data_IF_395995532116
#
_entry.id   IF_395995532116
#
_cell.length_a   1.000
_cell.length_b   1.000
_cell.length_c   1.000
_cell.angle_alpha   90.00
_cell.angle_beta   90.00
_cell.angle_gamma   90.00
#
_symmetry.space_group_name_H-M   'P 1'
#
loop_
_entity.id
_entity.type
_entity.pdbx_description
1 polymer ?
#
# COMPACT_ATOMS: atom_id res chain seq x y z
N UNK A 1 -2.08 16.49 -24.56
CA UNK A 1 -0.51 15.63 -25.00
C UNK A 1 -1.34 14.40 -23.88
N UNK A 2 -0.71 13.32 -24.78
CA UNK A 2 -0.99 11.81 -23.70
C UNK A 2 0.00 11.69 -22.41
N UNK A 3 -0.25 10.75 -21.82
CA UNK A 3 0.67 10.43 -21.03
C UNK A 3 1.36 9.12 -20.97
N UNK A 4 2.27 9.10 -21.03
CA UNK A 4 3.18 7.84 -21.18
C UNK A 4 3.02 6.88 -20.05
N UNK A 5 2.60 6.01 -20.02
CA UNK A 5 2.66 4.92 -18.79
C UNK A 5 3.29 3.60 -19.08
N UNK A 6 3.79 2.62 -18.00
CA UNK A 6 4.13 1.51 -17.83
C UNK A 6 3.60 0.46 -17.54
N UNK A 7 3.31 -0.89 -18.24
CA UNK A 7 2.72 -1.58 -17.54
C UNK A 7 3.50 -2.49 -16.18
N UNK A 8 4.75 -2.30 -16.47
CA UNK A 8 5.94 -2.21 -15.07
C UNK A 8 6.99 -1.05 -15.16
N UNK A 9 6.66 -0.59 -14.19
CA UNK A 9 7.81 0.39 -14.08
C UNK A 9 9.08 0.37 -13.60
N UNK A 10 10.28 0.75 -13.80
CA UNK A 10 11.44 0.48 -13.87
C UNK A 10 11.56 1.10 -12.17
N UNK A 11 12.01 0.30 -11.58
CA UNK A 11 12.16 0.58 -10.16
C UNK A 11 13.74 1.22 -9.66
N UNK A 12 14.76 1.44 -11.11
CA UNK A 12 15.62 1.99 -10.78
C UNK A 12 15.64 3.32 -11.58
N UNK A 13 14.55 3.67 -12.54
CA UNK A 13 13.84 5.15 -12.95
C UNK A 13 13.39 6.06 -11.47
N UNK A 14 12.54 5.36 -10.24
CA UNK A 14 12.37 5.74 -9.21
C UNK A 14 13.27 6.75 -8.15
N UNK A 15 14.91 6.68 -8.42
CA UNK A 15 15.90 6.94 -7.54
C UNK A 15 15.86 8.60 -8.19
N UNK A 16 16.05 8.77 -9.59
CA UNK A 16 16.02 10.08 -9.89
C UNK A 16 14.73 11.42 -9.72
N UNK A 17 13.64 10.57 -9.47
CA UNK A 17 12.49 11.84 -9.14
C UNK A 17 12.59 12.27 -8.17
N UNK A 18 11.54 13.22 -8.67
CA UNK A 18 11.12 14.37 -7.48
C UNK A 18 10.74 13.66 -6.36
N UNK A 19 10.77 14.23 -5.14
CA UNK A 19 10.01 13.26 -3.80
C UNK A 19 9.10 13.84 -3.45
N UNK A 20 7.81 13.80 -3.29
CA UNK A 20 6.47 14.33 -3.66
C UNK A 20 6.49 15.01 -2.10
N UNK A 21 5.64 15.81 -1.28
CA UNK A 21 5.55 15.90 -0.15
C UNK A 21 3.81 16.09 0.24
N UNK A 22 3.44 16.18 1.24
CA UNK A 22 1.82 16.40 1.35
C UNK A 22 2.07 17.26 1.66
N UNK A 23 1.47 18.32 0.85
CA UNK A 23 1.09 19.94 1.07
C UNK A 23 0.10 20.55 1.91
N UNK A 24 -0.84 19.69 2.33
CA UNK A 24 -1.95 19.60 3.96
C UNK A 24 -1.37 19.41 4.63
N UNK A 25 -2.51 19.87 5.92
CA UNK A 25 -2.56 19.71 7.32
C UNK A 25 -1.64 18.12 7.91
N UNK A 26 -1.58 18.07 8.61
CA UNK A 26 -1.28 16.89 9.68
C UNK A 26 -1.51 17.13 10.68
N UNK A 27 -2.60 16.10 11.57
CA UNK A 27 -3.20 16.61 12.73
C UNK A 27 -3.03 14.68 13.75
N UNK A 28 -2.04 14.80 14.19
CA UNK A 28 -2.04 14.06 14.98
C UNK A 28 -2.96 13.47 16.17
N UNK A 29 -4.17 12.32 16.42
CA UNK A 29 -5.67 12.46 17.29
C UNK A 29 -4.73 11.27 18.56
N UNK A 30 -4.34 11.44 19.43
CA UNK A 30 -4.19 11.17 20.48
C UNK A 30 -4.43 10.72 21.68
N UNK A 31 -5.84 11.48 21.96
CA UNK A 31 -6.82 11.08 22.52
C UNK A 31 -8.32 10.78 22.35
N UNK A 32 -9.11 9.67 22.78
CA UNK A 32 -10.57 9.10 22.45
C UNK A 32 -11.31 10.54 22.26
N UNK A 33 -11.49 11.24 23.27
CA UNK A 33 -11.99 12.80 23.14
C UNK A 33 -11.69 13.64 21.95
N UNK A 34 -10.34 13.36 21.12
CA UNK A 34 -10.50 14.15 19.92
C UNK A 34 -11.19 13.16 18.77
N UNK A 35 -11.45 11.85 18.86
CA UNK A 35 -11.69 11.43 17.70
C UNK A 35 -13.18 11.55 16.93
N UNK A 36 -14.19 11.91 17.50
CA UNK A 36 -14.90 12.81 17.04
C UNK A 36 -15.09 14.09 16.45
N UNK A 37 -14.58 14.52 16.46
CA UNK A 37 -14.28 15.77 16.13
C UNK A 37 -13.69 15.48 14.64
N UNK A 38 -12.27 14.87 14.63
CA UNK A 38 -11.75 14.18 13.38
C UNK A 38 -12.46 13.48 12.27
N UNK A 39 -13.76 12.22 12.74
CA UNK A 39 -14.15 11.72 12.19
C UNK A 39 -15.11 12.97 11.44
N UNK A 40 -16.69 13.77 12.41
CA UNK A 40 -16.66 14.01 11.72
C UNK A 40 -16.53 15.19 10.60
N UNK A 41 -15.49 15.45 10.67
CA UNK A 41 -14.56 16.53 9.53
C UNK A 41 -14.42 15.73 8.35
N UNK A 42 -13.85 14.17 8.54
CA UNK A 42 -13.69 13.31 7.11
C UNK A 42 -14.91 13.59 6.91
N UNK A 43 -15.76 12.77 7.52
CA UNK A 43 -16.99 12.58 6.83
C UNK A 43 -17.68 13.50 5.87
N UNK A 44 -17.24 14.70 6.28
CA UNK A 44 -18.04 15.34 5.29
C UNK A 44 -17.07 15.65 4.09
N UNK A 45 -16.28 14.94 3.81
CA UNK A 45 -15.59 15.17 2.71
C UNK A 45 -16.63 13.70 2.08
N UNK A 46 -15.99 13.93 0.63
CA UNK A 46 -16.63 13.30 -0.54
C UNK A 46 -16.25 12.02 -1.02
N UNK A 47 -14.63 11.94 -0.78
CA UNK A 47 -13.48 11.20 -0.69
C UNK A 47 -12.63 10.97 0.53
N UNK A 48 -12.21 9.91 0.75
CA UNK A 48 -10.87 9.80 1.64
C UNK A 48 -10.38 8.67 1.01
N UNK A 49 -8.42 9.44 1.39
CA UNK A 49 -7.21 8.02 1.60
C UNK A 49 -7.43 7.57 2.65
N UNK A 50 -6.36 5.90 2.55
CA UNK A 50 -6.47 5.51 3.81
C UNK A 50 -5.45 4.31 3.60
N UNK A 51 -4.50 4.44 5.01
CA UNK A 51 -3.42 3.41 5.33
C UNK A 51 -3.26 2.73 6.49
N UNK A 52 -2.78 2.04 7.00
CA UNK A 52 -2.03 1.87 8.22
C UNK A 52 -0.82 1.50 8.57
N UNK A 53 -0.26 1.43 9.85
CA UNK A 53 1.16 1.14 9.72
C UNK A 53 1.51 0.55 10.90
N UNK A 54 1.94 -0.77 11.45
CA UNK A 54 2.12 -1.65 12.54
C UNK A 54 3.86 -1.85 12.53
N UNK A 55 4.07 -1.46 13.99
CA UNK A 55 5.68 -1.65 14.40
C UNK A 55 5.64 -2.40 13.82
N UNK A 56 7.22 -2.51 13.47
CA UNK A 56 7.76 -4.13 13.01
C UNK A 56 8.39 -4.86 13.78
N UNK A 57 8.50 -6.17 13.39
CA UNK A 57 8.81 -7.16 14.44
C UNK A 57 9.78 -8.12 14.16
N UNK A 58 11.03 -7.76 14.75
CA UNK A 58 12.27 -8.11 14.35
C UNK A 58 12.33 -9.14 14.98
N UNK A 59 11.81 -9.98 16.22
CA UNK A 59 12.34 -11.19 16.59
C UNK A 59 11.02 -12.19 16.29
N UNK A 60 11.18 -13.22 16.31
CA UNK A 60 10.52 -14.81 16.34
C UNK A 60 9.55 -14.74 17.33
N UNK A 61 8.06 -14.35 17.08
CA UNK A 61 7.08 -14.92 17.99
C UNK A 61 6.29 -13.33 18.40
N UNK A 62 7.27 -12.12 18.23
CA UNK A 62 6.78 -10.54 18.59
C UNK A 62 5.72 -10.39 17.49
N UNK A 63 4.42 -10.00 17.87
CA UNK A 63 3.40 -9.36 17.43
C UNK A 63 3.13 -8.40 17.58
N UNK A 64 2.74 -6.87 16.97
CA UNK A 64 2.00 -6.04 17.04
C UNK A 64 1.10 -5.31 16.01
N UNK A 65 -0.02 -5.10 16.98
CA UNK A 65 -1.36 -4.93 16.15
C UNK A 65 -1.27 -3.61 15.51
N UNK A 66 -1.95 -2.58 14.70
CA UNK A 66 -1.79 -1.97 13.96
C UNK A 66 -1.70 -0.58 14.84
N UNK A 67 -0.85 -0.22 15.00
CA UNK A 67 -0.18 1.31 15.52
C UNK A 67 -1.07 2.44 15.41
N UNK A 68 -1.25 2.66 14.13
CA UNK A 68 -1.61 4.19 13.31
C UNK A 68 -2.53 3.76 12.19
N UNK A 69 -3.72 4.39 12.03
CA UNK A 69 -4.56 4.58 10.79
C UNK A 69 -4.49 6.10 10.78
N UNK A 70 -4.35 6.60 9.12
CA UNK A 70 -4.24 7.45 8.49
C UNK A 70 -5.37 7.26 7.87
N UNK A 71 -5.85 8.65 7.86
CA UNK A 71 -6.97 8.85 7.08
C UNK A 71 -7.02 10.72 6.54
N UNK A 72 -6.51 10.91 5.51
CA UNK A 72 -6.73 12.24 4.63
C UNK A 72 -8.09 12.37 3.72
N UNK A 73 -8.52 13.71 3.65
CA UNK A 73 -9.08 14.27 2.66
C UNK A 73 -7.92 14.63 2.02
N UNK A 74 -8.31 15.79 0.65
CA UNK A 74 -7.29 16.33 -0.45
C UNK A 74 -6.56 17.56 0.44
N UNK A 75 -6.78 17.57 1.70
CA UNK A 75 -5.92 18.63 2.12
C UNK A 75 -5.36 18.78 3.49
N UNK A 76 -6.46 17.61 4.04
CA UNK A 76 -5.97 17.58 5.84
C UNK A 76 -5.93 16.08 5.89
N UNK A 77 -4.70 15.55 6.57
CA UNK A 77 -4.99 13.90 6.96
C UNK A 77 -4.87 13.96 8.57
N UNK A 78 -5.17 13.09 8.84
CA UNK A 78 -5.79 12.95 10.33
C UNK A 78 -4.75 11.61 10.95
N UNK A 79 -3.82 11.12 11.79
CA UNK A 79 -3.35 9.95 12.14
C UNK A 79 -4.04 9.48 13.55
N UNK A 80 -4.54 9.21 13.38
CA UNK A 80 -5.32 8.30 14.30
C UNK A 80 -4.85 7.30 15.43
N UNK A 81 -3.54 7.57 16.33
CA UNK A 81 -2.69 6.70 17.24
C UNK A 81 -3.20 5.76 18.10
N UNK A 82 -4.01 4.44 17.26
CA UNK A 82 -4.84 3.21 17.77
C UNK A 82 -3.84 2.76 18.99
N UNK A 83 -2.48 2.89 19.12
CA UNK A 83 -2.06 2.58 20.53
C UNK A 83 -2.03 3.11 21.37
N UNK A 84 -2.59 4.11 21.46
CA UNK A 84 -3.26 5.41 22.36
C UNK A 84 -4.58 5.57 22.46
N UNK A 85 -5.07 5.80 21.37
CA UNK A 85 -6.64 5.33 21.64
C UNK A 85 -7.60 4.33 21.26
N UNK A 86 -7.40 3.53 21.15
CA UNK A 86 -8.08 2.11 20.32
C UNK A 86 -8.52 2.41 19.22
N UNK A 87 -9.80 1.31 19.09
CA UNK A 87 -10.61 1.99 18.09
C UNK A 87 -11.35 2.31 18.99
N UNK A 88 -12.74 3.50 18.54
CA UNK A 88 -13.24 4.31 19.67
C UNK A 88 -14.12 3.84 18.55
N UNK A 89 -16.18 4.23 19.28
CA UNK A 89 -17.10 4.24 18.59
C UNK A 89 -16.68 5.54 17.55
N UNK A 90 -16.09 6.56 17.52
CA UNK A 90 -15.88 7.69 16.37
C UNK A 90 -15.42 6.84 15.19
N UNK A 91 -14.30 5.81 15.61
CA UNK A 91 -13.52 5.55 14.65
C UNK A 91 -14.21 3.96 13.73
N UNK A 92 -14.93 3.69 14.48
CA UNK A 92 -15.91 2.19 14.15
C UNK A 92 -17.07 2.67 13.20
N UNK A 93 -17.64 4.10 13.08
CA UNK A 93 -18.52 4.35 12.39
C UNK A 93 -17.92 4.99 11.21
N UNK A 94 -16.78 5.93 11.25
CA UNK A 94 -15.61 6.07 10.10
C UNK A 94 -15.26 5.00 8.93
N UNK A 95 -14.73 3.72 9.58
CA UNK A 95 -14.90 2.59 9.64
C UNK A 95 -15.74 1.77 8.11
N UNK A 96 -17.21 1.75 9.43
CA UNK A 96 -18.36 1.58 8.92
C UNK A 96 -19.13 2.22 8.06
N UNK A 97 -18.96 3.69 7.57
CA UNK A 97 -19.69 4.45 6.49
C UNK A 97 -20.11 4.03 5.40
N UNK A 98 -21.01 4.12 4.55
CA UNK A 98 -20.85 3.29 3.56
C UNK A 98 -21.27 4.30 2.54
N UNK A 99 -21.44 6.10 2.93
CA UNK A 99 -21.56 6.79 1.81
C UNK A 99 -20.39 7.72 1.47
N UNK A 100 -19.41 7.67 2.48
CA UNK A 100 -18.05 8.27 1.36
C UNK A 100 -17.07 7.10 1.35
N UNK A 101 -16.38 7.19 -0.10
CA UNK A 101 -15.52 6.26 -0.20
C UNK A 101 -14.30 6.62 0.51
N UNK A 102 -13.66 5.44 0.90
CA UNK A 102 -12.12 5.32 1.22
C UNK A 102 -11.68 4.76 0.55
N UNK A 103 -10.14 5.11 -0.17
CA UNK A 103 -9.57 4.91 -1.13
C UNK A 103 -8.12 4.14 -0.31
N UNK A 104 -7.68 3.02 -0.44
CA UNK A 104 -6.36 2.65 -0.44
C UNK A 104 -6.13 1.55 -1.11
N UNK A 105 -4.60 1.22 -1.28
CA UNK A 105 -3.96 -0.13 -1.60
C UNK A 105 -3.74 -1.57 -0.84
N UNK A 106 -4.37 -2.47 -1.22
CA UNK A 106 -4.17 -3.98 -0.52
C UNK A 106 -4.56 -3.73 0.57
N UNK A 107 -6.20 -3.40 0.96
CA UNK A 107 -6.91 -3.45 2.04
C UNK A 107 -7.17 -4.53 2.73
N UNK A 108 -7.16 -5.62 2.33
CA UNK A 108 -7.34 -7.00 2.92
C UNK A 108 -6.56 -7.30 3.73
N UNK A 109 -5.59 -6.79 4.35
CA UNK A 109 -4.28 -7.48 5.50
C UNK A 109 -4.99 -6.01 6.47
N UNK A 110 -4.99 -4.57 6.18
CA UNK A 110 -5.39 -3.79 6.38
C UNK A 110 -6.45 -3.62 7.36
N UNK A 111 -7.67 -4.39 6.92
CA UNK A 111 -9.12 -4.50 7.61
C UNK A 111 -9.28 -5.27 8.55
N UNK A 112 -7.75 -7.11 8.40
CA UNK A 112 -7.90 -7.70 9.05
C UNK A 112 -7.07 -7.17 9.84
N UNK A 113 -6.22 -6.38 10.68
CA UNK A 113 -5.58 -6.04 11.58
C UNK A 113 -6.50 -4.96 12.04
N UNK A 114 -7.12 -4.41 11.86
CA UNK A 114 -7.50 -3.31 11.75
C UNK A 114 -9.45 -4.10 12.99
N UNK A 115 -9.84 -5.30 12.54
CA UNK A 115 -10.66 -6.19 13.17
C UNK A 115 -10.19 -6.86 14.38
N UNK A 116 -8.64 -7.35 14.27
CA UNK A 116 -7.91 -7.32 15.64
C UNK A 116 -7.82 -6.92 16.60
N UNK A 117 -8.15 -5.53 16.43
CA UNK A 117 -8.37 -4.59 17.68
C UNK A 117 -9.49 -4.28 18.16
N UNK A 118 -10.66 -4.29 16.79
CA UNK A 118 -12.18 -4.18 17.34
C UNK A 118 -12.99 -4.35 16.23
N UNK A 119 -13.61 -5.59 16.36
CA UNK A 119 -14.75 -6.01 15.21
C UNK A 119 -15.59 -5.05 14.63
N UNK A 120 -15.59 -5.08 13.36
CA UNK A 120 -16.42 -3.63 12.55
C UNK A 120 -16.81 -4.44 11.42
N UNK A 121 -17.70 -3.66 10.76
CA UNK A 121 -18.53 -4.30 9.58
C UNK A 121 -17.83 -3.13 8.55
N UNK A 122 -17.37 -3.87 7.48
CA UNK A 122 -16.64 -3.08 6.72
C UNK A 122 -17.48 -2.00 5.71
N UNK A 123 -17.53 -0.72 5.60
CA UNK A 123 -18.45 0.26 4.56
C UNK A 123 -17.89 0.21 3.30
N UNK A 124 -17.73 1.42 2.58
CA UNK A 124 -17.39 1.64 1.47
C UNK A 124 -15.89 1.72 1.44
N UNK A 125 -15.25 0.95 1.21
CA UNK A 125 -13.66 0.40 0.60
C UNK A 125 -13.56 0.54 -0.68
N UNK A 126 -12.45 0.97 -1.44
CA UNK A 126 -12.22 0.77 -2.69
C UNK A 126 -10.44 0.26 -2.74
N UNK A 127 -10.13 -0.52 -3.51
CA UNK A 127 -8.71 -0.99 -3.46
C UNK A 127 -8.16 -0.40 -4.89
N UNK A 128 -7.04 -0.09 -4.76
CA UNK A 128 -6.47 0.72 -5.85
C UNK A 128 -6.53 -0.54 -6.95
N UNK A 129 -5.78 -1.69 -6.52
CA UNK A 129 -5.16 -2.78 -7.00
C UNK A 129 -6.46 -3.64 -7.81
N UNK A 130 -7.65 -3.23 -7.45
CA UNK A 130 -8.68 -3.74 -8.22
C UNK A 130 -9.03 -2.84 -9.50
N UNK A 131 -8.36 -1.42 -9.72
CA UNK A 131 -8.98 -0.49 -10.65
C UNK A 131 -6.97 -0.46 -11.57
N UNK A 132 -6.22 -0.35 -11.21
CA UNK A 132 -5.01 -0.44 -11.88
C UNK A 132 -5.12 -1.19 -13.19
N UNK A 133 -5.24 -2.15 -12.57
CA UNK A 133 -5.65 -3.09 -13.95
C UNK A 133 -5.88 -2.95 -15.37
N UNK A 134 -7.21 -1.84 -14.78
CA UNK A 134 -7.99 -1.38 -16.25
C UNK A 134 -7.13 -0.22 -16.72
N UNK A 135 -5.65 0.02 -16.93
CA UNK A 135 -5.45 0.62 -17.45
C UNK A 135 -3.78 -0.12 -18.10
N UNK A 136 -3.95 -1.28 -17.72
CA UNK A 136 -3.41 -2.08 -18.23
C UNK A 136 -1.70 -2.27 -17.39
N UNK A 137 -1.79 -1.59 -16.35
CA UNK A 137 -0.65 -1.37 -15.11
C UNK A 137 -1.07 -2.44 -14.72
N UNK A 138 0.82 -3.40 -14.46
CA UNK A 138 0.69 -4.70 -13.68
C UNK A 138 1.01 -4.67 -12.33
N UNK A 139 2.22 -3.42 -11.75
CA UNK A 139 2.08 -2.88 -10.83
C UNK A 139 1.33 -2.96 -9.76
N UNK A 140 1.41 -3.40 -8.44
CA UNK A 140 0.87 -3.46 -7.39
C UNK A 140 1.30 -2.57 -5.83
N UNK A 141 2.04 -2.10 -6.34
CA UNK A 141 2.89 -0.95 -5.02
C UNK A 141 3.07 0.43 -4.92
N UNK A 142 2.35 1.26 -3.88
CA UNK A 142 2.09 2.44 -4.20
C UNK A 142 2.96 3.48 -4.47
N UNK A 143 4.14 3.50 -4.36
CA UNK A 143 5.31 4.02 -5.17
C UNK A 143 5.43 3.65 -6.50
N UNK A 144 5.52 2.27 -6.98
CA UNK A 144 5.73 2.20 -8.28
C UNK A 144 4.42 2.86 -8.86
N UNK A 145 3.17 2.49 -8.89
CA UNK A 145 1.95 3.31 -9.14
C UNK A 145 2.25 4.59 -8.94
N UNK A 146 2.27 5.43 -8.07
CA UNK A 146 2.78 7.02 -7.90
C UNK A 146 3.52 7.71 -8.66
N UNK A 147 4.88 6.58 -9.16
CA UNK A 147 6.21 7.22 -10.07
C UNK A 147 5.62 6.91 -11.40
N UNK A 148 4.75 6.32 -11.81
CA UNK A 148 4.50 6.26 -13.05
C UNK A 148 3.28 6.74 -13.69
N UNK A 149 2.68 7.31 -12.57
CA UNK A 149 1.51 8.11 -13.01
C UNK A 149 1.75 9.93 -12.84
N UNK A 150 2.57 9.75 -11.63
CA UNK A 150 3.06 11.21 -11.14
C UNK A 150 4.16 11.98 -11.79
N UNK A 151 5.08 10.83 -12.13
CA UNK A 151 6.75 11.06 -12.57
C UNK A 151 7.22 11.67 -11.22
N UNK A 152 6.74 11.56 -10.19
CA UNK A 152 7.46 11.46 -8.41
C UNK A 152 8.01 10.26 -7.57
N UNK A 153 8.53 10.11 -6.56
CA UNK A 153 8.39 9.67 -5.81
C UNK A 153 8.13 9.20 -4.47
N UNK A 154 7.88 8.45 -4.07
CA UNK A 154 7.44 8.25 -2.74
C UNK A 154 8.19 7.52 -1.40
N UNK A 155 9.06 8.14 -0.74
CA UNK A 155 10.05 7.75 0.29
C UNK A 155 9.62 6.74 0.90
N UNK A 156 10.24 5.36 0.87
CA UNK A 156 9.67 4.20 2.00
C UNK A 156 10.44 4.03 2.97
N UNK A 157 11.36 5.04 3.63
CA UNK A 157 12.54 5.21 4.98
C UNK A 157 11.85 5.13 6.01
N UNK A 158 10.96 5.44 6.10
CA UNK A 158 9.96 5.25 7.21
C UNK A 158 9.20 4.24 7.37
N UNK A 159 8.88 3.20 6.58
CA UNK A 159 8.25 1.77 6.64
C UNK A 159 8.45 0.88 7.60
N UNK A 160 9.40 1.04 8.19
CA UNK A 160 10.00 -0.15 9.02
C UNK A 160 10.60 0.78 10.48
N UNK A 161 10.26 1.73 10.68
CA UNK A 161 10.12 2.90 11.88
C UNK A 161 9.25 2.23 13.31
N UNK A 162 9.26 3.00 13.98
CA UNK A 162 8.73 2.71 14.88
C UNK A 162 7.32 3.41 15.49
N UNK A 163 6.38 2.70 15.14
CA UNK A 163 5.04 3.46 14.90
C UNK A 163 4.34 3.63 16.29
N UNK A 164 5.13 2.75 17.08
CA UNK A 164 4.08 2.77 19.02
C UNK A 164 5.54 3.90 19.69
N UNK A 165 6.08 4.84 18.81
CA UNK A 165 6.55 5.68 19.58
C UNK A 165 5.97 6.72 20.49
N UNK A 166 6.63 7.42 21.47
CA UNK A 166 5.42 8.01 22.41
C UNK A 166 4.88 9.63 21.32
N UNK A 167 5.98 9.85 20.87
CA UNK A 167 5.51 10.94 19.47
C UNK A 167 6.26 10.94 17.88
N UNK A 168 5.44 10.55 17.29
CA UNK A 168 5.68 11.01 15.70
C UNK A 168 6.93 11.93 15.09
N UNK A 169 8.21 11.91 14.66
CA UNK A 169 8.79 12.80 14.03
C UNK A 169 8.08 13.38 12.69
N UNK A 170 8.32 14.16 12.44
CA UNK A 170 8.00 14.84 10.75
C UNK A 170 8.11 14.14 9.86
N UNK A 171 9.52 13.50 9.56
CA UNK A 171 9.50 12.24 8.53
C UNK A 171 8.40 11.29 8.47
N UNK A 172 8.15 11.24 9.62
CA UNK A 172 6.84 9.58 9.99
C UNK A 172 6.00 10.40 9.54
N UNK A 173 4.89 11.37 10.39
CA UNK A 173 4.05 11.81 9.98
C UNK A 173 3.91 12.35 8.49
N UNK A 174 4.59 13.14 7.73
CA UNK A 174 4.88 13.25 6.21
C UNK A 174 4.65 11.70 5.55
N UNK A 175 5.82 10.94 5.81
CA UNK A 175 4.81 9.53 5.22
C UNK A 175 3.87 9.02 5.52
N UNK A 176 3.50 8.78 6.25
CA UNK A 176 2.24 8.51 6.60
C UNK A 176 0.82 9.31 6.44
N UNK A 177 1.26 10.55 5.82
CA UNK A 177 0.17 11.72 5.44
C UNK A 177 0.61 11.08 3.61
N UNK A 178 1.48 11.02 3.19
CA UNK A 178 1.62 11.02 1.52
C UNK A 178 0.65 9.68 1.28
N UNK A 179 1.13 8.12 2.15
CA UNK A 179 0.52 7.03 1.76
C UNK A 179 -0.56 7.29 1.86
N UNK A 180 -1.30 7.70 2.68
CA UNK A 180 -3.16 8.01 2.76
C UNK A 180 -3.92 8.58 1.38
N UNK A 181 -2.45 9.78 1.45
CA UNK A 181 -3.20 11.35 0.88
C UNK A 181 -3.26 10.80 -0.98
N UNK A 182 -2.30 10.29 -1.37
CA UNK A 182 -1.72 9.50 -2.56
C UNK A 182 -2.51 8.56 -3.29
N UNK A 183 -3.57 7.59 -2.05
CA UNK A 183 -4.22 7.06 -2.89
C UNK A 183 -4.96 7.69 -3.62
N UNK A 184 -5.90 9.13 -2.92
CA UNK A 184 -7.03 10.05 -3.45
C UNK A 184 -6.26 10.01 -4.80
N UNK A 185 -5.33 10.65 -5.14
CA UNK A 185 -4.60 11.29 -6.34
C UNK A 185 -5.09 10.21 -6.97
N UNK A 186 -4.17 8.80 -6.97
CA UNK A 186 -4.04 7.61 -7.98
C UNK A 186 -5.39 7.29 -8.36
N UNK A 187 -6.39 7.41 -7.16
CA UNK A 187 -7.74 6.81 -7.69
C UNK A 187 -8.64 7.80 -8.77
N UNK A 188 -8.72 8.98 -8.66
CA UNK A 188 -8.99 10.10 -9.44
C UNK A 188 -8.83 10.15 -10.67
N UNK A 189 -6.83 10.23 -10.70
CA UNK A 189 -6.29 10.19 -12.18
C UNK A 189 -6.46 8.67 -12.68
N UNK A 190 -6.63 7.78 -12.10
CA UNK A 190 -6.71 6.51 -12.90
C UNK A 190 -8.35 6.19 -13.53
N UNK A 191 -8.89 6.93 -12.77
CA UNK A 191 -10.49 6.82 -13.14
C UNK A 191 -10.67 8.39 -14.74
N UNK A 192 -9.93 9.38 -14.85
CA UNK A 192 -9.82 10.64 -15.35
C UNK A 192 -8.90 9.71 -16.45
N UNK A 193 -7.54 9.10 -16.51
CA UNK A 193 -7.54 8.16 -17.69
C UNK A 193 -7.87 6.99 -18.24
N UNK A 194 -8.76 6.22 -17.47
CA UNK A 194 -9.68 5.54 -17.88
C UNK A 194 -10.64 5.90 -18.84
N UNK A 195 -11.73 7.01 -18.62
CA UNK A 195 -12.75 7.62 -19.32
C UNK A 195 -12.11 8.50 -20.17
N UNK A 196 -11.19 8.91 -20.23
CA UNK A 196 -10.81 9.63 -21.22
C UNK A 196 -9.86 9.59 -22.13
N UNK A 197 -8.90 8.13 -22.08
CA UNK A 197 -7.86 7.68 -22.65
C UNK A 197 -6.82 8.19 -23.08
N UNK A 198 -6.47 9.41 -22.48
CA UNK A 198 -5.12 10.07 -22.78
C UNK A 198 -3.89 10.03 -22.26
N UNK A 199 -3.57 8.31 -22.91
CA UNK A 199 -2.34 7.97 -22.10
C UNK A 199 -2.23 6.90 -23.50
N UNK A 200 -0.69 7.08 -23.50
CA UNK A 200 -0.43 5.51 -23.94
C UNK A 200 0.65 4.66 -23.05
N UNK A 201 -0.19 3.42 -22.90
CA UNK A 201 0.48 2.13 -22.89
C UNK A 201 1.92 1.63 -23.20
N UNK A 202 3.33 1.83 -22.97
CA UNK A 202 4.74 1.04 -23.18
C UNK A 202 4.82 0.07 -22.32
N UNK A 203 4.49 -1.39 -23.17
CA UNK A 203 4.62 -3.03 -22.83
C UNK A 203 5.97 -2.91 -22.75
N UNK A 204 6.84 -2.83 -21.25
CA UNK A 204 8.16 -3.98 -21.07
C UNK A 204 8.06 -5.19 -21.29
N UNK A 205 8.53 -5.84 -22.18
CA UNK A 205 9.27 -7.30 -22.00
C UNK A 205 9.38 -7.89 -20.89
N UNK A 206 9.24 -9.05 -21.34
CA UNK A 206 10.00 -9.75 -19.83
C UNK A 206 11.52 -10.26 -20.32
N UNK A 207 12.37 -10.26 -19.56
CA UNK A 207 13.90 -10.67 -19.68
C UNK A 207 13.64 -12.46 -19.95
N UNK A 208 13.59 -12.71 -21.18
CA UNK A 208 13.51 -14.02 -21.85
C UNK A 208 14.69 -14.96 -20.83
N UNK A 209 13.35 -15.76 -19.85
CA UNK A 209 13.60 -16.69 -19.45
C UNK A 209 15.05 -17.81 -20.21
N UNK A 210 16.22 -17.59 -20.07
CA UNK A 210 17.35 -18.68 -19.96
C UNK A 210 16.74 -19.87 -20.69
N UNK A 211 16.52 -20.41 -21.93
CA UNK A 211 16.15 -21.76 -21.87
C UNK A 211 16.67 -22.89 -21.08
N UNK A 212 15.92 -23.55 -20.58
CA UNK A 212 16.40 -24.72 -19.53
C UNK A 212 16.58 -25.55 -20.83
N UNK A 213 18.28 -25.86 -20.71
CA UNK A 213 18.89 -26.71 -21.48
C UNK A 213 18.54 -27.81 -20.50
N UNK A 214 17.09 -28.51 -20.99
CA UNK A 214 17.09 -30.53 -21.43
C UNK A 214 18.60 -31.37 -21.39
N UNK A 215 19.62 -31.19 -20.95
CA UNK A 215 20.17 -32.45 -21.14
C UNK A 215 19.61 -33.91 -21.82
N UNK A 216 18.85 -33.97 -22.83
CA UNK A 216 18.84 -35.11 -23.40
C UNK A 216 20.11 -35.89 -23.26
N UNK A 217 20.35 -36.59 -22.75
CA UNK A 217 21.45 -38.06 -22.92
C UNK A 217 21.15 -39.09 -22.29
N UNK A 218 20.62 -40.11 -23.44
CA UNK A 218 20.83 -41.54 -22.85
C UNK A 218 22.28 -41.73 -23.72
N UNK A 219 22.96 -42.42 -22.43
CA UNK A 219 23.38 -43.99 -23.04
C UNK A 219 23.30 -45.02 -21.75
N UNK A 220 22.99 -46.03 -22.55
CA UNK A 220 22.72 -47.51 -21.89
C UNK A 220 23.87 -47.92 -21.89
N UNK A 221 24.82 -48.38 -20.67
CA UNK A 221 25.72 -49.37 -21.17
C UNK A 221 25.95 -50.34 -19.90
N UNK A 222 25.64 -51.37 -20.05
CA UNK A 222 26.08 -52.75 -19.33
C UNK A 222 25.85 -53.37 -18.12
N UNK A 223 25.52 -54.56 -18.14
CA UNK A 223 25.74 -55.62 -16.98
C UNK A 223 26.71 -55.83 -16.84
N UNK A 224 27.47 -55.73 -15.90
CA UNK A 224 28.04 -57.31 -15.29
C UNK A 224 28.07 -57.56 -14.14
N UNK A 225 27.70 -58.37 -13.40
CA UNK A 225 27.28 -59.44 -11.93
C UNK A 225 29.20 -59.60 -11.70
N UNK A 226 29.10 -59.37 -10.21
CA UNK A 226 29.66 -60.68 -9.40
C UNK A 226 29.54 -60.21 -7.81
N UNK A 227 29.12 -61.14 -7.09
CA UNK A 227 28.90 -61.47 -5.68
C UNK A 227 30.22 -61.64 -4.89
N UNK A 228 30.45 -61.31 -3.96
CA UNK A 228 30.51 -62.03 -2.37
C UNK A 228 30.67 -60.97 -1.29
N UNK A 229 29.79 -61.70 -0.51
CA UNK A 229 29.75 -62.82 0.83
C UNK A 229 31.00 -61.91 2.21
N UNK A 230 30.61 -61.59 3.33
CA UNK A 230 31.00 -61.87 4.18
C UNK A 230 32.58 -60.57 4.96
N UNK A 231 31.65 -59.68 6.39
CA UNK A 231 31.72 -60.34 7.38
C UNK A 231 31.21 -59.09 8.54
#
# INVERSE_FOLDING_TARGET
MKKTLYNKFDKKAITGLPQVKFPGRIISVISPGETQKAVDYLLSSDILGVDTETKPAFHKGEHHQVSLLQVSNRTTCFLFRLNLTGITPAIKQLLEDTTVKKIGLSWHDDIRGLKEREPFKPGLFIDLQDIVPKLGIEDLSLQKLYANIFHQKISKRQRLSNWEAPLLDNKQRQYAAIDAWSCILLYEEILRLHTTHDYELVRVAEPEQPASYSCGGHEECGKDNQSNEEQ
#
